data_IF_419568830964
#
_entry.id   IF_419568830964
#
_cell.length_a   1.000
_cell.length_b   1.000
_cell.length_c   1.000
_cell.angle_alpha   90.00
_cell.angle_beta   90.00
_cell.angle_gamma   90.00
#
_symmetry.space_group_name_H-M   'P 1'
#
loop_
_entity.id
_entity.type
_entity.pdbx_description
1 polymer ?
#
# COMPACT_ATOMS: atom_id res chain seq x y z
N UNK A 1 -12.41 -1.30 -12.87
CA UNK A 1 -11.24 -2.16 -12.81
C UNK A 1 -10.62 -1.78 -11.51
N UNK A 2 -10.04 -2.66 -10.92
CA UNK A 2 -9.54 -2.30 -9.39
C UNK A 2 -7.99 -2.46 -10.11
N UNK A 3 -6.78 -1.56 -9.48
CA UNK A 3 -5.75 -1.96 -9.37
C UNK A 3 -5.07 -1.56 -8.03
N UNK A 4 -3.69 -2.18 -8.12
CA UNK A 4 -3.03 -1.77 -6.40
C UNK A 4 -1.58 -1.67 -7.02
N UNK A 5 -1.32 -0.38 -6.69
CA UNK A 5 0.19 0.06 -6.66
C UNK A 5 0.88 -0.31 -5.61
N UNK A 6 1.71 -1.00 -5.99
CA UNK A 6 2.66 -1.53 -4.55
C UNK A 6 4.33 -2.19 -5.14
N UNK A 7 5.22 -1.55 -4.69
CA UNK A 7 6.24 -2.16 -5.16
C UNK A 7 6.74 -3.80 -4.77
N UNK A 8 6.44 -4.80 -6.13
CA UNK A 8 6.16 -6.33 -5.64
C UNK A 8 5.37 -6.61 -6.87
N UNK A 9 5.15 -7.86 -6.78
CA UNK A 9 4.51 -8.65 -7.77
C UNK A 9 3.17 -8.91 -7.30
N UNK A 10 2.20 -8.38 -7.82
CA UNK A 10 0.54 -8.78 -7.74
C UNK A 10 0.06 -9.12 -8.80
N UNK A 11 1.01 -9.06 -9.95
CA UNK A 11 0.30 -9.91 -11.15
C UNK A 11 -1.08 -10.36 -10.64
N UNK A 12 -1.42 -11.47 -9.53
CA UNK A 12 -2.22 -12.37 -9.58
C UNK A 12 -3.33 -11.76 -9.31
N UNK A 13 -3.43 -10.68 -8.45
CA UNK A 13 -4.30 -10.21 -7.44
C UNK A 13 -5.16 -9.27 -8.31
N UNK A 14 -4.07 -8.30 -8.79
CA UNK A 14 -4.72 -7.58 -10.01
C UNK A 14 -5.54 -8.05 -10.92
N UNK A 15 -4.93 -9.07 -11.89
CA UNK A 15 -5.66 -10.26 -12.57
C UNK A 15 -7.15 -10.46 -12.26
N UNK A 16 -7.52 -10.42 -10.90
CA UNK A 16 -8.44 -11.10 -10.19
C UNK A 16 -9.50 -9.38 -10.01
N UNK A 17 -8.87 -8.76 -10.02
CA UNK A 17 -9.50 -7.47 -9.30
C UNK A 17 -9.91 -6.85 -10.36
N UNK A 18 -9.23 -7.31 -11.94
CA UNK A 18 -9.80 -6.68 -12.92
C UNK A 18 -11.05 -7.18 -13.99
N UNK A 19 -11.12 -8.58 -13.19
CA UNK A 19 -12.47 -9.63 -13.16
C UNK A 19 -14.12 -8.82 -12.51
N UNK A 20 -13.50 -8.41 -11.56
CA UNK A 20 -14.85 -7.81 -10.42
C UNK A 20 -14.97 -6.22 -10.95
N UNK A 21 -15.03 -5.88 -12.47
CA UNK A 21 -15.65 -4.30 -12.85
C UNK A 21 -16.74 -3.79 -12.15
N UNK A 22 -17.56 -4.28 -11.91
CA UNK A 22 -18.58 -3.75 -11.51
C UNK A 22 -19.66 -4.36 -10.01
N UNK A 23 -18.92 -4.31 -9.13
CA UNK A 23 -18.64 -5.17 -8.05
C UNK A 23 -18.80 -4.47 -6.80
N UNK A 24 -17.23 -3.95 -6.79
CA UNK A 24 -16.59 -3.98 -5.76
C UNK A 24 -17.31 -3.07 -4.91
N UNK A 25 -17.81 -3.29 -3.75
CA UNK A 25 -18.40 -2.52 -2.78
C UNK A 25 -16.47 -0.76 -2.57
N UNK A 26 -16.98 -0.06 -2.59
CA UNK A 26 -16.09 1.07 -1.94
C UNK A 26 -15.55 1.12 -0.30
N UNK A 27 -16.73 0.25 0.29
CA UNK A 27 -16.53 0.02 1.49
C UNK A 27 -15.75 -0.47 2.10
N UNK A 28 -15.80 -1.72 1.23
CA UNK A 28 -14.53 -2.61 1.07
C UNK A 28 -13.57 -2.01 1.19
N UNK A 29 -13.27 -1.12 0.00
CA UNK A 29 -11.63 -0.82 -0.29
C UNK A 29 -11.34 0.14 1.07
N UNK A 30 -12.54 1.08 1.41
CA UNK A 30 -12.19 1.72 3.05
C UNK A 30 -11.56 0.92 4.17
N UNK A 31 -12.13 -0.06 4.27
CA UNK A 31 -12.06 -1.00 5.25
C UNK A 31 -10.34 -1.39 4.82
N UNK A 32 -10.04 -2.15 4.03
CA UNK A 32 -8.64 -2.46 3.48
C UNK A 32 -7.43 -1.35 3.57
N UNK A 33 -8.18 -0.24 3.32
CA UNK A 33 -7.57 1.08 3.60
C UNK A 33 -7.07 1.39 5.04
N UNK A 34 -7.86 1.13 5.75
CA UNK A 34 -7.46 1.38 7.14
C UNK A 34 -6.65 0.15 7.53
N UNK A 35 -6.91 -0.87 7.45
CA UNK A 35 -6.72 -2.30 8.02
C UNK A 35 -4.56 -1.78 7.25
N UNK A 36 -4.85 -1.13 5.70
CA UNK A 36 -2.69 -1.36 5.16
C UNK A 36 -2.22 -0.30 6.27
N UNK A 37 -3.53 1.19 6.50
CA UNK A 37 -2.60 2.06 7.10
C UNK A 37 -2.63 1.77 8.57
N UNK A 38 -3.20 1.01 9.12
CA UNK A 38 -2.70 0.62 10.22
C UNK A 38 -1.35 -0.28 10.38
N UNK A 39 -1.47 -1.48 9.48
CA UNK A 39 -0.07 -2.42 9.56
C UNK A 39 1.17 -1.56 9.07
N UNK A 40 0.94 -0.52 8.16
CA UNK A 40 2.49 0.29 7.52
C UNK A 40 2.76 1.09 8.81
N UNK A 41 1.85 1.58 9.65
CA UNK A 41 2.28 2.86 10.97
C UNK A 41 2.99 1.84 11.80
N UNK A 42 2.54 0.72 12.50
CA UNK A 42 3.01 -0.47 13.31
C UNK A 42 4.42 -0.58 12.57
N UNK A 43 4.83 -0.92 11.64
CA UNK A 43 5.86 -1.65 10.41
C UNK A 43 6.87 -0.56 10.74
N UNK A 44 6.24 0.51 10.68
CA UNK A 44 7.28 1.81 10.47
C UNK A 44 8.14 1.76 11.74
N UNK A 45 9.82 1.74 11.19
CA UNK A 45 10.84 2.27 12.16
C UNK A 45 10.28 3.25 13.81
N UNK A 46 10.78 2.80 14.58
CA UNK A 46 10.51 3.48 15.76
C UNK A 46 10.80 5.19 15.68
N UNK A 47 12.53 5.07 15.19
CA UNK A 47 12.76 6.12 14.94
C UNK A 47 12.34 7.68 14.36
N UNK A 48 11.11 7.20 13.44
CA UNK A 48 10.74 7.77 12.69
C UNK A 48 9.03 8.05 13.03
N UNK A 49 9.03 8.36 14.21
CA UNK A 49 7.52 8.62 14.60
C UNK A 49 6.66 9.27 14.03
N UNK A 50 7.34 10.53 12.87
CA UNK A 50 6.47 11.48 12.11
C UNK A 50 6.17 10.51 10.89
N UNK A 51 6.78 9.63 10.47
CA UNK A 51 6.36 8.64 9.34
C UNK A 51 5.32 7.72 9.51
N UNK A 52 5.72 7.48 11.03
CA UNK A 52 4.69 6.10 11.25
C UNK A 52 3.21 6.93 11.28
N UNK A 53 3.15 8.29 11.39
CA UNK A 53 1.52 9.01 11.87
C UNK A 53 1.10 9.42 10.42
N UNK A 54 1.81 9.18 9.34
CA UNK A 54 2.11 10.39 8.03
C UNK A 54 1.44 9.35 7.38
N UNK A 55 1.04 7.79 7.73
CA UNK A 55 0.21 7.10 6.55
C UNK A 55 -0.88 7.15 6.10
N UNK A 56 -1.37 7.27 5.14
CA UNK A 56 -3.06 7.69 4.90
C UNK A 56 -3.05 6.91 3.47
N UNK A 57 -4.39 6.27 2.99
CA UNK A 57 -4.94 5.98 1.78
C UNK A 57 -5.66 6.61 0.89
N UNK A 58 -5.52 6.76 -0.04
CA UNK A 58 -6.74 7.20 -0.78
C UNK A 58 -7.18 6.47 -1.97
N UNK A 59 -8.42 6.51 -2.58
CA UNK A 59 -9.08 5.13 -3.17
C UNK A 59 -9.41 6.30 -5.00
N UNK A 60 -8.51 6.35 -5.95
CA UNK A 60 -8.75 7.27 -7.26
C UNK A 60 -9.44 6.24 -8.33
N UNK A 61 -10.33 6.51 -8.82
CA UNK A 61 -11.13 6.23 -9.85
C UNK A 61 -10.64 6.91 -11.15
N UNK A 62 -10.66 6.34 -12.23
CA UNK A 62 -10.26 6.64 -13.48
C UNK A 62 -11.39 5.92 -14.24
N UNK A 63 -12.24 6.45 -15.30
CA UNK A 63 -12.89 5.43 -16.24
C UNK A 63 -12.95 4.55 -15.61
N UNK A 64 -13.07 3.07 -15.86
CA UNK A 64 -13.39 2.14 -15.53
C UNK A 64 -12.35 1.13 -14.68
N UNK A 65 -11.63 2.33 -14.32
CA UNK A 65 -10.03 2.08 -13.00
C UNK A 65 -10.23 1.96 -11.37
N UNK A 66 -10.64 1.47 -10.75
CA UNK A 66 -10.20 2.05 -9.02
C UNK A 66 -9.24 1.60 -8.73
N UNK A 67 -8.22 2.45 -8.04
CA UNK A 67 -7.11 2.32 -7.69
C UNK A 67 -7.17 2.27 -5.72
N UNK A 68 -6.44 1.54 -4.95
CA UNK A 68 -6.49 1.95 -3.74
C UNK A 68 -4.70 2.05 -3.46
N UNK A 69 -4.58 3.68 -3.11
CA UNK A 69 -3.36 3.83 -2.91
C UNK A 69 -3.22 4.06 -1.39
N UNK A 70 -1.81 3.64 -1.17
CA UNK A 70 -1.25 4.40 0.42
C UNK A 70 -0.15 4.77 0.01
N UNK A 71 -0.04 6.21 0.91
CA UNK A 71 0.67 7.07 1.08
C UNK A 71 1.35 7.39 1.72
N UNK A 72 2.48 8.49 1.91
CA UNK A 72 2.52 8.99 3.24
C UNK A 72 3.02 10.02 3.04
N UNK A 73 2.65 11.03 3.79
CA UNK A 73 2.98 12.51 3.91
C UNK A 73 4.11 13.26 4.41
N UNK A 74 4.84 12.71 4.81
CA UNK A 74 6.26 12.89 5.55
C UNK A 74 7.23 13.14 4.58
N UNK A 75 7.28 13.98 3.59
CA UNK A 75 8.46 14.94 2.32
C UNK A 75 9.73 15.37 3.31
N UNK A 76 10.23 15.63 3.68
CA UNK A 76 11.65 16.56 4.18
C UNK A 76 12.69 16.90 2.91
N UNK A 77 12.57 17.91 2.58
CA UNK A 77 13.57 18.71 1.82
C UNK A 77 13.47 17.93 -0.23
N UNK A 78 12.25 17.71 -0.11
CA UNK A 78 11.74 17.20 -1.13
C UNK A 78 11.77 15.20 -1.46
N UNK A 79 12.19 14.79 -0.17
CA UNK A 79 12.55 13.32 -0.26
C UNK A 79 11.63 12.32 0.50
N UNK A 80 11.40 11.89 0.24
CA UNK A 80 9.40 10.60 0.94
C UNK A 80 10.43 10.17 1.95
N UNK A 81 10.41 10.19 3.19
CA UNK A 81 11.07 9.53 4.05
C UNK A 81 10.83 8.04 4.40
N UNK A 82 9.71 7.63 4.32
CA UNK A 82 9.14 6.10 4.39
C UNK A 82 9.67 5.48 2.84
N UNK A 83 10.06 5.49 2.06
CA UNK A 83 10.56 5.16 1.18
C UNK A 83 12.32 5.26 1.41
N UNK A 84 13.26 6.09 1.91
CA UNK A 84 14.38 6.35 1.80
C UNK A 84 14.82 4.96 3.58
N UNK A 85 13.51 4.64 4.17
CA UNK A 85 13.65 3.94 5.53
C UNK A 85 13.23 2.49 4.59
N UNK A 86 12.64 2.31 4.02
CA UNK A 86 12.57 0.88 2.95
C UNK A 86 13.71 0.56 1.91
N UNK A 87 14.32 1.35 1.51
CA UNK A 87 15.46 0.88 0.36
C UNK A 87 16.67 1.87 0.83
N UNK A 88 16.82 2.09 1.96
CA UNK A 88 18.27 3.02 2.25
C UNK A 88 18.52 4.47 1.36
N UNK A 89 19.71 4.59 1.52
CA UNK A 89 20.17 5.89 1.30
C UNK A 89 21.42 6.57 1.72
N UNK A 90 22.20 7.51 0.93
CA UNK A 90 23.81 7.99 1.15
C UNK A 90 23.54 8.96 1.60
N UNK A 91 24.33 9.04 2.58
CA UNK A 91 24.19 10.20 3.76
C UNK A 91 24.80 11.64 3.27
N UNK A 92 24.91 11.76 2.18
CA UNK A 92 25.68 12.95 1.75
C UNK A 92 27.68 13.05 2.08
N UNK A 93 28.00 12.35 2.86
CA UNK A 93 29.04 12.01 3.35
C UNK A 93 30.28 11.13 3.02
N UNK A 94 29.62 10.31 2.05
CA UNK A 94 30.10 8.99 1.26
C UNK A 94 29.98 7.65 2.08
N UNK A 95 28.72 7.33 3.20
CA UNK A 95 28.24 6.58 3.61
C UNK A 95 27.13 6.08 3.39
N UNK A 96 26.37 5.25 3.75
CA UNK A 96 25.14 4.39 3.32
C UNK A 96 24.38 4.02 3.98
N UNK A 97 23.07 4.34 4.58
CA UNK A 97 22.36 3.89 5.93
C UNK A 97 21.03 2.83 4.77
N UNK A 98 21.75 1.90 5.38
CA UNK A 98 20.62 0.35 4.82
C UNK A 98 19.64 0.87 5.18
N UNK A 99 18.99 0.52 4.08
CA UNK A 99 17.17 -0.20 4.38
C UNK A 99 16.61 -1.42 4.58
N UNK A 100 15.55 -1.11 5.32
CA UNK A 100 14.80 -2.12 6.09
C UNK A 100 13.07 -2.32 5.72
N UNK A 101 13.10 -3.99 4.73
CA UNK A 101 12.13 -4.16 4.06
C UNK A 101 10.71 -4.47 5.00
N UNK A 102 9.93 -3.06 5.70
CA UNK A 102 8.78 -3.07 6.22
C UNK A 102 7.33 -2.91 5.84
N UNK A 103 7.41 -2.19 4.52
CA UNK A 103 6.20 -1.82 3.71
C UNK A 103 5.91 -3.32 2.78
N UNK A 104 6.86 -4.05 2.38
CA UNK A 104 6.14 -4.94 1.92
C UNK A 104 5.43 -6.42 2.98
N UNK A 105 5.99 -6.44 3.90
CA UNK A 105 5.28 -7.07 4.51
C UNK A 105 4.65 -7.02 5.35
N UNK A 106 4.17 -5.60 5.89
CA UNK A 106 3.42 -4.72 6.11
C UNK A 106 2.11 -5.29 5.51
N UNK A 107 2.26 -4.70 4.05
CA UNK A 107 1.08 -4.70 3.35
C UNK A 107 0.63 -6.25 2.49
N UNK A 108 1.51 -6.81 2.56
CA UNK A 108 1.26 -8.45 1.34
C UNK A 108 -0.16 -8.54 2.57
N UNK A 109 -0.19 -8.85 4.01
CA UNK A 109 -1.65 -9.84 4.65
C UNK A 109 -2.67 -9.07 3.97
N UNK A 110 -2.97 -7.76 4.04
CA UNK A 110 -3.83 -6.83 3.26
C UNK A 110 -4.01 -7.03 2.02
N UNK A 111 -3.22 -7.07 0.69
CA UNK A 111 -3.72 -7.35 -0.65
C UNK A 111 -4.56 -8.71 -0.56
N UNK A 112 -3.53 -10.18 0.26
CA UNK A 112 -3.93 -11.38 0.26
C UNK A 112 -5.48 -11.61 0.93
N UNK A 113 -5.64 -10.29 2.24
CA UNK A 113 -7.08 -10.83 2.17
C UNK A 113 -8.03 -10.34 1.35
N UNK A 114 -7.57 -8.61 0.68
CA UNK A 114 -8.50 -8.23 -0.28
C UNK A 114 -8.96 -9.31 -2.01
N UNK A 115 -7.68 -10.13 -1.68
CA UNK A 115 -7.75 -10.78 -3.15
C UNK A 115 -9.37 -11.61 -3.05
N UNK A 116 -8.64 -12.23 -1.32
CA UNK A 116 -9.48 -13.74 -1.27
C UNK A 116 -11.13 -12.70 -1.14
N UNK A 117 -11.64 -11.80 -0.38
CA UNK A 117 -12.71 -11.64 -0.40
C UNK A 117 -13.63 -10.88 -2.04
N UNK A 118 -12.67 -10.75 -2.47
CA UNK A 118 -12.62 -9.79 -3.95
C UNK A 118 -13.32 -11.54 -5.03
N UNK A 119 -12.22 -12.64 -4.86
CA UNK A 119 -12.39 -13.82 -4.82
C UNK A 119 -13.82 -14.60 -4.66
N UNK A 120 -14.31 -14.26 -3.37
CA UNK A 120 -15.56 -14.96 -2.62
C UNK A 120 -17.12 -14.20 -3.37
N UNK A 121 -16.79 -12.44 -3.72
CA UNK A 121 -17.69 -12.31 -4.27
C UNK A 121 -18.14 -12.26 -5.46
N UNK A 122 -16.62 -13.09 -6.57
CA UNK A 122 -17.24 -13.49 -7.93
C UNK A 122 -17.82 -14.84 -7.71
N UNK A 123 -17.44 -15.78 -6.68
CA UNK A 123 -17.85 -16.95 -6.90
C UNK A 123 -19.27 -16.99 -6.78
N UNK A 124 -19.96 -15.83 -5.62
CA UNK A 124 -21.03 -16.04 -5.15
C UNK A 124 -22.05 -15.73 -6.72
N UNK A 125 -21.55 -15.29 -7.45
CA UNK A 125 -21.98 -14.97 -8.37
C UNK A 125 -22.34 -15.77 -9.47
#
# INVERSE_FOLDING_TARGET
MIGFRQKGDFSNTTKFLNRIKHGADLRVLDKYGNEGVAALSSATPVDSGLTAKSWYYKIERTGDKTSLLFCNSNIQNGVPIAIILQYGHGTGTGGWVQGRDYINPAIQPIFDKLAKDAWREVTKL
#
